data_IF_214773309734
#
_entry.id   IF_214773309734
#
_cell.length_a   1.000
_cell.length_b   1.000
_cell.length_c   1.000
_cell.angle_alpha   90.00
_cell.angle_beta   90.00
_cell.angle_gamma   90.00
#
_symmetry.space_group_name_H-M   'P 1'
#
loop_
_entity.id
_entity.type
_entity.pdbx_description
1 polymer ?
#
# COMPACT_ATOMS: atom_id res chain seq x y z
N UNK A 1 4.87 40.52 -3.15
CA UNK A 1 4.37 39.37 -2.50
C UNK A 1 3.12 39.78 -1.93
N UNK A 2 2.15 40.14 -2.96
CA UNK A 2 1.05 40.50 -2.25
C UNK A 2 -0.12 39.14 -2.78
N UNK A 3 -0.53 39.02 -1.85
CA UNK A 3 -2.33 38.40 -1.96
C UNK A 3 -1.73 36.76 -2.29
N UNK A 4 -1.68 35.99 -1.06
CA UNK A 4 -2.06 34.57 -1.00
C UNK A 4 -3.21 33.86 -1.55
N UNK A 5 -3.96 34.52 -2.43
CA UNK A 5 -5.66 33.97 -2.89
C UNK A 5 -4.96 32.75 -3.78
N UNK A 6 -4.99 31.75 -3.63
CA UNK A 6 -4.58 30.21 -4.33
C UNK A 6 -5.67 31.00 -5.91
N UNK A 7 -4.63 30.49 -6.89
CA UNK A 7 -4.96 31.19 -8.41
C UNK A 7 -6.52 29.98 -8.35
N UNK A 8 -7.29 30.84 -9.05
CA UNK A 8 -8.67 30.03 -9.18
C UNK A 8 -8.40 28.92 -10.69
N UNK A 9 -8.86 27.72 -10.33
CA UNK A 9 -8.90 26.65 -11.69
C UNK A 9 -9.42 27.25 -12.63
N UNK A 10 -8.92 27.65 -13.77
CA UNK A 10 -9.21 28.09 -14.99
C UNK A 10 -9.96 26.43 -14.86
N UNK A 11 -11.33 26.54 -15.67
CA UNK A 11 -11.91 25.16 -16.11
C UNK A 11 -11.27 24.05 -17.17
N UNK A 12 -10.80 23.60 -16.54
CA UNK A 12 -9.51 22.17 -16.92
C UNK A 12 -10.57 21.19 -16.98
N UNK A 13 -10.67 20.18 -18.04
CA UNK A 13 -11.51 19.68 -18.57
C UNK A 13 -11.50 18.59 -17.78
N UNK A 14 -10.81 18.33 -16.87
CA UNK A 14 -9.94 16.84 -15.82
C UNK A 14 -10.51 17.62 -14.60
N UNK A 15 -11.05 18.33 -14.53
CA UNK A 15 -11.34 18.99 -13.31
C UNK A 15 -12.69 18.33 -12.53
N UNK A 16 -12.73 17.31 -11.48
CA UNK A 16 -13.85 15.94 -11.62
C UNK A 16 -14.94 16.88 -10.37
N UNK A 17 -14.16 17.74 -9.68
CA UNK A 17 -15.30 18.67 -8.64
C UNK A 17 -14.35 19.74 -8.05
N UNK A 18 -14.67 20.87 -7.50
CA UNK A 18 -13.96 22.22 -7.41
C UNK A 18 -15.35 22.61 -5.97
N UNK A 19 -14.69 22.86 -4.57
CA UNK A 19 -15.63 23.13 -3.58
C UNK A 19 -14.37 24.25 -3.18
N UNK A 20 -15.07 25.69 -3.17
CA UNK A 20 -14.58 26.73 -2.86
C UNK A 20 -15.15 26.89 -0.95
N UNK A 21 -14.21 27.11 0.08
CA UNK A 21 -14.99 27.62 1.45
C UNK A 21 -15.14 29.26 1.40
N UNK A 22 -15.94 30.19 0.40
CA UNK A 22 -16.34 31.34 0.52
C UNK A 22 -17.52 31.74 0.94
N UNK A 23 -18.20 30.93 0.97
CA UNK A 23 -20.30 30.91 1.38
C UNK A 23 -20.33 31.01 2.84
N UNK A 24 -19.85 31.88 3.70
CA UNK A 24 -20.25 32.23 4.89
C UNK A 24 -21.80 31.86 5.84
N UNK A 25 -22.68 31.84 4.45
CA UNK A 25 -24.24 31.24 5.21
C UNK A 25 -24.74 29.93 4.27
N UNK A 26 -24.07 29.63 3.38
CA UNK A 26 -24.60 28.32 2.51
C UNK A 26 -24.71 27.09 3.49
N UNK A 27 -25.87 26.24 3.12
CA UNK A 27 -26.01 25.01 3.94
C UNK A 27 -25.61 24.11 2.99
N UNK A 28 -24.84 24.28 1.91
CA UNK A 28 -24.28 23.79 0.79
C UNK A 28 -22.74 25.01 -0.02
N UNK A 29 -21.67 23.48 -0.59
CA UNK A 29 -20.71 24.59 -1.27
C UNK A 29 -20.95 24.02 -2.61
N UNK A 30 -21.53 24.97 -3.48
CA UNK A 30 -21.51 24.73 -5.05
C UNK A 30 -20.37 24.39 -5.63
N UNK A 31 -20.61 23.32 -6.03
CA UNK A 31 -20.08 22.60 -6.70
C UNK A 31 -19.26 23.46 -8.34
N UNK A 32 -17.87 24.08 -8.40
CA UNK A 32 -17.29 25.01 -8.93
C UNK A 32 -16.83 24.21 -10.43
N UNK A 33 -17.04 23.27 -10.55
CA UNK A 33 -16.32 22.17 -11.61
C UNK A 33 -17.77 22.67 -12.64
N UNK A 34 -18.98 22.36 -11.96
CA UNK A 34 -20.34 22.28 -13.18
C UNK A 34 -20.54 21.06 -13.36
N UNK A 35 -19.75 19.68 -12.70
CA UNK A 35 -19.94 18.68 -12.94
C UNK A 35 -20.91 17.56 -12.08
N UNK A 36 -21.19 17.67 -11.12
CA UNK A 36 -21.22 17.31 -10.13
C UNK A 36 -22.66 18.15 -9.22
N UNK A 37 -22.98 17.46 -7.87
CA UNK A 37 -23.85 18.06 -7.18
C UNK A 37 -23.21 18.40 -5.66
N UNK A 38 -23.35 19.87 -5.34
CA UNK A 38 -22.71 20.25 -4.38
C UNK A 38 -22.61 19.63 -2.91
N UNK A 39 -21.58 20.41 -2.19
CA UNK A 39 -21.29 19.64 -1.41
C UNK A 39 -22.26 19.99 0.20
N UNK A 40 -23.06 19.09 0.78
CA UNK A 40 -24.07 19.57 1.66
C UNK A 40 -23.24 19.44 2.66
N UNK A 41 -23.94 20.19 3.83
CA UNK A 41 -23.25 20.26 5.54
C UNK A 41 -24.40 19.09 6.06
N UNK A 42 -23.71 18.45 7.06
CA UNK A 42 -24.84 17.70 7.55
C UNK A 42 -24.43 18.05 9.14
N UNK A 43 -25.35 18.25 9.66
CA UNK A 43 -25.90 18.72 11.55
C UNK A 43 -25.68 19.89 11.90
N UNK A 44 -26.85 20.64 12.31
CA UNK A 44 -26.49 21.76 12.90
C UNK A 44 -25.74 22.14 13.97
N UNK A 45 -25.25 23.11 14.16
CA UNK A 45 -23.60 23.92 14.77
C UNK A 45 -22.75 22.72 15.23
N UNK A 46 -22.05 21.83 13.90
CA UNK A 46 -21.25 21.37 13.60
C UNK A 46 -20.18 22.23 12.97
N UNK A 47 -20.54 23.38 12.35
CA UNK A 47 -19.77 24.00 11.20
C UNK A 47 -20.11 25.47 11.92
N UNK A 48 -18.53 25.84 12.01
CA UNK A 48 -18.36 27.33 11.80
C UNK A 48 -17.41 28.21 10.65
N UNK A 49 -17.91 28.85 10.12
CA UNK A 49 -17.62 29.60 8.60
C UNK A 49 -16.55 30.21 9.59
N UNK A 50 -15.27 30.64 8.55
CA UNK A 50 -14.30 31.18 9.38
C UNK A 50 -14.07 31.98 8.08
N UNK A 51 -14.92 32.76 7.41
CA UNK A 51 -14.57 33.98 5.93
C UNK A 51 -13.14 34.60 6.11
N UNK A 52 -12.65 35.29 7.04
CA UNK A 52 -11.61 35.69 7.12
C UNK A 52 -9.82 34.85 7.26
N UNK A 53 -10.52 34.08 6.45
CA UNK A 53 -9.50 32.25 6.52
C UNK A 53 -9.67 31.68 5.18
N UNK A 54 -11.23 32.24 4.95
CA UNK A 54 -11.46 31.63 3.45
C UNK A 54 -11.79 29.73 3.56
N UNK A 55 -12.26 29.38 4.93
CA UNK A 55 -12.75 28.22 5.36
C UNK A 55 -13.81 28.15 6.22
N UNK A 56 -14.43 26.55 6.29
CA UNK A 56 -15.21 25.99 7.21
C UNK A 56 -14.41 25.51 8.24
N UNK A 57 -14.62 25.65 9.58
CA UNK A 57 -14.37 24.63 11.09
C UNK A 57 -14.98 23.91 11.47
N UNK A 58 -14.89 22.47 11.35
CA UNK A 58 -15.21 21.21 12.02
C UNK A 58 -15.39 21.18 13.40
N UNK A 59 -15.98 21.20 13.91
CA UNK A 59 -16.19 21.35 15.78
C UNK A 59 -16.63 20.02 16.67
N UNK A 60 -17.53 19.02 15.59
CA UNK A 60 -17.54 17.77 16.24
C UNK A 60 -17.45 17.08 15.11
N UNK A 61 -17.63 15.16 15.26
CA UNK A 61 -17.87 14.76 14.31
C UNK A 61 -19.03 15.25 13.16
N UNK A 62 -18.25 15.75 12.06
CA UNK A 62 -19.29 16.58 10.71
C UNK A 62 -19.05 16.21 9.84
N UNK A 63 -19.63 15.94 8.76
CA UNK A 63 -19.49 15.37 7.46
C UNK A 63 -19.69 16.75 6.42
N UNK A 64 -19.31 16.90 5.55
CA UNK A 64 -20.00 17.33 4.05
C UNK A 64 -20.09 15.85 2.78
N UNK A 65 -20.86 16.18 2.25
CA UNK A 65 -21.16 14.95 1.69
C UNK A 65 -21.99 15.35 0.53
N UNK A 66 -21.30 14.54 -0.75
CA UNK A 66 -22.47 15.00 -1.99
C UNK A 66 -23.17 13.74 -2.40
N UNK A 67 -24.44 13.49 -3.01
CA UNK A 67 -25.32 12.51 -3.43
C UNK A 67 -24.16 11.45 -4.25
N UNK A 68 -25.01 10.35 -3.76
CA UNK A 68 -24.45 8.81 -4.61
C UNK A 68 -24.36 9.33 -6.41
N UNK A 69 -24.81 9.88 -6.90
CA UNK A 69 -24.74 9.98 -8.40
C UNK A 69 -23.34 11.33 -8.66
N UNK A 70 -22.88 11.72 -7.82
CA UNK A 70 -21.67 12.66 -8.26
C UNK A 70 -20.43 11.35 -7.44
N UNK A 71 -20.67 10.98 -6.67
CA UNK A 71 -19.67 9.89 -6.20
C UNK A 71 -19.65 8.86 -6.98
N UNK A 72 -20.49 8.48 -7.89
CA UNK A 72 -20.56 7.27 -8.95
C UNK A 72 -19.93 7.85 -10.23
N UNK A 73 -20.18 8.81 -10.44
CA UNK A 73 -19.74 9.54 -11.80
C UNK A 73 -17.70 10.05 -11.37
N UNK A 74 -17.60 10.42 -10.47
CA UNK A 74 -15.99 10.98 -10.05
C UNK A 74 -15.88 9.28 -10.43
N UNK A 75 -16.35 8.20 -9.22
CA UNK A 75 -15.54 6.72 -9.33
C UNK A 75 -15.11 6.45 -10.91
N UNK A 76 -16.10 6.51 -11.79
CA UNK A 76 -16.49 5.81 -12.76
C UNK A 76 -15.03 6.90 -13.82
N UNK A 77 -14.82 7.92 -13.46
CA UNK A 77 -13.65 8.77 -14.39
C UNK A 77 -12.45 8.18 -13.90
N UNK A 78 -12.37 7.97 -12.31
CA UNK A 78 -11.62 7.41 -11.88
C UNK A 78 -10.65 5.86 -12.25
N UNK A 79 -11.84 5.37 -12.73
CA UNK A 79 -11.64 4.12 -13.20
C UNK A 79 -11.22 3.78 -14.91
N UNK A 80 -12.01 5.30 -15.49
CA UNK A 80 -11.34 5.10 -16.57
C UNK A 80 -9.70 5.44 -16.88
N UNK A 81 -9.60 6.45 -16.53
CA UNK A 81 -8.17 7.58 -16.20
C UNK A 81 -7.04 6.86 -15.70
N UNK A 82 -7.14 5.98 -14.40
CA UNK A 82 -6.28 4.89 -14.01
C UNK A 82 -5.05 6.33 -13.08
N UNK A 83 -5.69 7.15 -13.24
CA UNK A 83 -4.80 8.50 -12.48
C UNK A 83 -5.97 9.41 -11.82
N UNK A 84 -5.33 9.81 -10.74
CA UNK A 84 -6.24 11.27 -10.22
C UNK A 84 -5.34 11.68 -8.99
N UNK A 85 -5.70 13.24 -8.88
CA UNK A 85 -4.95 14.25 -7.50
C UNK A 85 -6.43 14.61 -6.99
N UNK A 86 -6.01 14.74 -5.83
CA UNK A 86 -6.65 15.27 -4.51
C UNK A 86 -6.16 16.10 -4.00
N UNK A 87 -6.62 17.71 -3.96
CA UNK A 87 -5.92 18.86 -3.52
C UNK A 87 -6.81 19.37 -2.71
N UNK A 88 -5.94 19.58 -1.25
CA UNK A 88 -7.05 20.40 0.05
C UNK A 88 -6.22 21.56 0.94
N UNK A 89 -6.63 22.49 1.45
CA UNK A 89 -6.03 22.98 2.23
C UNK A 89 -6.94 22.97 3.57
N UNK A 90 -5.73 22.68 4.34
CA UNK A 90 -6.11 21.97 6.14
C UNK A 90 -5.67 22.37 7.11
N UNK A 91 -6.03 23.16 8.19
CA UNK A 91 -5.61 23.23 9.32
C UNK A 91 -5.63 22.78 10.20
N UNK A 92 -5.35 21.79 10.86
CA UNK A 92 -4.98 20.54 12.29
C UNK A 92 -5.29 21.70 13.35
N UNK A 93 -6.42 21.17 13.75
CA UNK A 93 -7.13 21.85 15.18
C UNK A 93 -6.11 20.83 16.59
N UNK A 94 -6.49 19.20 16.15
CA UNK A 94 -6.00 18.26 16.77
C UNK A 94 -4.90 17.81 16.04
N UNK A 95 -3.17 17.91 16.90
CA UNK A 95 -2.24 16.85 15.79
C UNK A 95 -2.19 15.69 16.51
N UNK A 96 -3.36 15.08 17.24
CA UNK A 96 -2.85 13.75 18.09
C UNK A 96 -4.17 13.08 17.79
N UNK A 97 -4.34 12.86 16.65
CA UNK A 97 -5.69 11.94 16.09
C UNK A 97 -4.77 10.61 16.03
N UNK A 98 -5.91 9.47 17.05
CA UNK A 98 -5.63 8.52 16.84
C UNK A 98 -6.49 7.76 15.19
N UNK A 99 -5.75 7.43 14.13
CA UNK A 99 -5.91 7.95 12.50
C UNK A 99 -5.82 6.49 12.04
N UNK A 100 -6.26 6.29 10.86
CA UNK A 100 -6.40 7.75 10.52
C UNK A 100 -7.94 8.26 10.36
N UNK A 101 -7.50 9.21 10.89
CA UNK A 101 -9.01 10.48 10.99
C UNK A 101 -8.92 11.06 9.59
N UNK A 102 -10.42 10.59 8.94
CA UNK A 102 -10.74 11.37 7.80
C UNK A 102 -11.11 12.52 7.26
N UNK A 103 -10.03 12.91 6.51
CA UNK A 103 -10.24 14.18 5.69
C UNK A 103 -11.45 14.40 4.66
N UNK A 104 -10.57 13.42 3.72
CA UNK A 104 -11.64 13.32 2.59
C UNK A 104 -11.50 11.65 2.25
N UNK A 105 -13.18 11.28 1.76
CA UNK A 105 -13.41 9.87 0.87
C UNK A 105 -13.77 10.00 0.10
N UNK A 106 -13.39 8.77 -0.42
CA UNK A 106 -14.98 8.89 -2.05
C UNK A 106 -14.83 7.37 -1.32
N UNK A 107 -16.49 7.10 -1.35
CA UNK A 107 -17.01 6.12 -0.62
C UNK A 107 -17.08 5.17 -1.22
N UNK A 108 -17.21 3.48 -0.84
CA UNK A 108 -17.58 2.51 -1.71
C UNK A 108 -18.53 1.82 -1.45
N UNK A 109 -19.10 0.09 -1.83
CA UNK A 109 -19.93 -0.02 -1.16
C UNK A 109 -20.01 -0.40 0.06
N UNK A 110 -21.08 -0.36 0.68
CA UNK A 110 -21.32 -0.15 2.06
C UNK A 110 -20.88 0.77 2.64
N UNK A 111 -20.24 0.96 4.27
CA UNK A 111 -19.30 1.27 5.69
C UNK A 111 -17.65 1.32 4.10
N UNK A 112 -17.61 1.09 3.43
CA UNK A 112 -16.30 1.22 2.78
C UNK A 112 -15.65 2.64 2.54
N UNK A 113 -14.77 2.76 2.05
CA UNK A 113 -13.70 3.91 1.07
C UNK A 113 -13.37 2.92 -0.09
N UNK A 114 -13.21 4.11 -0.96
CA UNK A 114 -12.55 3.49 -1.98
C UNK A 114 -11.07 4.14 -2.01
N UNK A 115 -11.30 5.81 -1.66
CA UNK A 115 -10.48 6.49 -1.17
C UNK A 115 -10.40 6.96 -0.40
N UNK A 116 -8.85 7.14 0.47
CA UNK A 116 -8.96 7.73 1.72
C UNK A 116 -7.88 8.85 1.78
N UNK A 117 -8.06 9.83 2.72
CA UNK A 117 -6.99 10.69 3.00
C UNK A 117 -7.38 11.23 4.09
N UNK A 118 -6.61 10.98 5.14
CA UNK A 118 -6.93 11.05 6.24
C UNK A 118 -5.66 11.34 7.51
N UNK A 119 -5.67 11.87 8.84
CA UNK A 119 -4.53 12.00 9.53
C UNK A 119 -4.47 11.11 10.65
N UNK A 120 -3.02 10.79 10.84
CA UNK A 120 -2.27 9.64 11.90
C UNK A 120 -1.71 10.48 12.58
N UNK A 121 -2.20 10.78 13.86
CA UNK A 121 -0.72 11.83 14.78
C UNK A 121 -0.73 12.88 14.22
N UNK A 122 0.81 13.60 13.60
CA UNK A 122 1.26 14.54 12.74
C UNK A 122 1.45 14.08 11.30
N UNK A 123 1.09 12.85 11.24
CA UNK A 123 1.51 12.49 9.41
C UNK A 123 -0.31 12.51 8.71
N UNK A 124 -0.07 12.48 7.57
CA UNK A 124 -1.17 12.09 6.57
C UNK A 124 -1.10 10.86 6.25
N UNK A 125 -2.18 10.34 5.71
CA UNK A 125 -2.15 8.84 5.69
C UNK A 125 -3.42 8.78 3.73
N UNK A 126 -2.40 8.31 2.65
CA UNK A 126 -3.02 8.22 2.08
C UNK A 126 -3.55 6.63 1.36
N UNK A 127 -4.72 5.99 1.13
CA UNK A 127 -4.61 4.95 0.64
C UNK A 127 -6.06 5.22 -0.25
N UNK A 128 -5.50 4.11 -1.38
CA UNK A 128 -6.77 3.99 -2.63
C UNK A 128 -6.80 2.43 -2.88
N UNK A 129 -8.07 1.95 -2.87
CA UNK A 129 -8.39 0.61 -2.96
C UNK A 129 -8.20 0.21 -4.27
N UNK A 130 -7.26 -1.09 -4.75
CA UNK A 130 -7.22 -1.35 -6.01
C UNK A 130 -7.27 -2.80 -5.66
N UNK A 131 -6.83 -3.94 -6.59
CA UNK A 131 -6.71 -5.58 -6.77
C UNK A 131 -5.19 -5.26 -5.65
N UNK A 132 -4.74 -4.81 -5.77
CA UNK A 132 -3.68 -5.19 -4.77
C UNK A 132 -3.98 -4.56 -3.52
N UNK A 133 -4.18 -3.48 -3.09
CA UNK A 133 -4.21 -3.12 -1.92
C UNK A 133 -5.41 -3.31 -1.15
N UNK A 134 -6.49 -4.12 -1.87
CA UNK A 134 -7.79 -4.56 -1.08
C UNK A 134 -8.43 -3.88 -0.28
N UNK A 135 -9.33 -4.52 0.45
CA UNK A 135 -10.43 -3.69 1.17
C UNK A 135 -10.27 -3.26 2.20
N UNK A 136 -10.88 -2.31 2.75
CA UNK A 136 -10.25 -1.61 3.95
C UNK A 136 -8.73 -0.95 3.63
N UNK A 137 -8.38 0.01 5.23
CA UNK A 137 -7.05 0.23 4.89
C UNK A 137 -5.77 -0.88 5.43
N UNK A 138 -5.12 -0.61 4.39
CA UNK A 138 -4.11 -1.86 4.56
C UNK A 138 -2.66 -1.25 4.87
N UNK A 139 -1.74 -2.06 5.00
CA UNK A 139 -0.28 -1.70 5.22
C UNK A 139 0.28 -0.79 3.81
N UNK A 140 -0.82 -1.09 2.77
CA UNK A 140 -0.59 -0.34 1.54
C UNK A 140 -0.65 0.70 1.57
N UNK A 141 -0.39 1.37 2.12
CA UNK A 141 -0.71 3.08 1.92
C UNK A 141 0.04 3.79 2.70
N UNK A 142 0.81 5.27 1.75
CA UNK A 142 1.62 6.01 1.78
C UNK A 142 1.04 6.74 3.33
N UNK A 143 2.42 7.03 4.19
CA UNK A 143 2.48 8.03 4.78
C UNK A 143 2.97 9.05 4.69
N UNK A 144 3.29 10.12 5.16
CA UNK A 144 3.96 11.17 5.35
C UNK A 144 4.98 10.78 6.09
N UNK A 145 6.35 11.73 5.46
CA UNK A 145 7.42 11.38 6.63
C UNK A 145 7.74 12.62 7.37
N UNK A 146 8.28 12.84 8.93
CA UNK A 146 8.77 13.62 9.46
C UNK A 146 7.62 14.76 10.23
N UNK A 147 6.23 13.73 10.38
CA UNK A 147 5.34 14.16 10.60
C UNK A 147 5.15 16.22 10.84
N UNK A 148 4.61 16.29 9.31
CA UNK A 148 4.68 17.46 8.46
C UNK A 148 3.48 18.25 8.39
N UNK A 149 2.54 17.83 9.65
CA UNK A 149 1.31 18.82 10.09
C UNK A 149 1.99 19.39 11.14
N UNK A 150 1.42 21.01 11.14
CA UNK A 150 0.97 21.46 12.24
C UNK A 150 -0.05 22.27 12.49
N UNK A 151 -0.20 23.22 13.89
CA UNK A 151 -1.59 23.95 13.33
C UNK A 151 -1.31 25.57 12.37
N UNK A 152 -0.70 25.22 11.50
CA UNK A 152 -1.15 26.51 10.07
C UNK A 152 -1.99 26.10 9.14
N UNK A 153 -2.31 27.00 8.68
CA UNK A 153 -2.73 26.26 7.04
C UNK A 153 -1.59 25.65 5.80
N UNK A 154 -1.96 24.30 5.63
CA UNK A 154 -1.38 23.38 4.78
C UNK A 154 -1.81 22.95 3.89
N UNK A 155 -1.14 23.28 2.74
CA UNK A 155 -1.51 22.83 1.30
C UNK A 155 -1.13 21.23 1.46
N UNK A 156 -2.03 20.79 0.54
CA UNK A 156 -1.58 18.95 0.52
C UNK A 156 -2.36 18.34 -1.11
N UNK A 157 -1.37 17.73 -1.23
CA UNK A 157 -1.88 16.99 -2.45
C UNK A 157 -1.77 15.53 -2.55
N UNK A 158 -2.47 14.68 -2.65
CA UNK A 158 -1.94 13.28 -2.86
C UNK A 158 -2.10 13.00 -4.36
N UNK A 159 -1.75 12.06 -4.73
CA UNK A 159 -1.47 11.73 -6.44
C UNK A 159 -1.76 10.14 -6.80
N UNK A 160 -2.44 9.43 -7.49
CA UNK A 160 -2.71 8.32 -7.65
C UNK A 160 -2.59 8.24 -9.01
N UNK A 161 -1.51 7.37 -9.18
CA UNK A 161 -1.18 7.11 -11.14
C UNK A 161 -1.09 5.72 -11.44
N UNK A 162 -1.52 5.33 -12.02
CA UNK A 162 -1.10 3.70 -12.31
C UNK A 162 -0.43 2.93 -11.33
N UNK A 163 -1.23 3.27 -9.96
CA UNK A 163 -0.65 2.45 -8.66
C UNK A 163 0.28 2.68 -7.80
N UNK A 164 1.17 4.11 -8.73
CA UNK A 164 1.73 4.96 -7.49
C UNK A 164 1.39 5.96 -6.50
N UNK A 165 1.36 6.26 -5.03
CA UNK A 165 0.69 6.74 -4.46
C UNK A 165 2.07 7.69 -3.98
N UNK A 166 1.33 9.27 -4.40
CA UNK A 166 2.44 10.50 -3.64
C UNK A 166 1.34 11.34 -2.68
N UNK A 167 2.65 11.67 -1.71
CA UNK A 167 1.74 12.66 -0.95
C UNK A 167 2.50 14.16 -1.07
N UNK A 168 2.42 15.33 -1.20
CA UNK A 168 3.10 16.56 -1.59
C UNK A 168 2.55 16.82 0.13
N UNK A 169 3.20 18.23 0.98
CA UNK A 169 2.92 19.32 2.04
C UNK A 169 3.47 19.82 1.37
N UNK A 170 2.41 21.24 1.32
CA UNK A 170 3.10 22.88 1.06
C UNK A 170 4.25 22.63 -0.25
N UNK A 171 4.26 22.26 -1.42
CA UNK A 171 4.75 21.71 -2.44
C UNK A 171 5.60 20.83 -2.47
N UNK A 172 5.83 20.56 -1.41
CA UNK A 172 7.14 19.23 -0.92
C UNK A 172 6.70 18.14 -1.00
N UNK A 173 7.16 16.47 -2.08
CA UNK A 173 7.07 15.54 -1.70
C UNK A 173 7.50 15.58 -0.31
N UNK A 174 6.43 14.92 0.17
CA UNK A 174 6.58 14.05 2.26
C UNK A 174 6.36 12.63 1.99
N UNK A 175 5.95 11.93 0.98
CA UNK A 175 5.41 10.22 1.02
C UNK A 175 5.66 9.83 -0.49
N UNK A 176 6.23 8.86 -1.22
CA UNK A 176 5.92 8.14 -1.97
C UNK A 176 5.74 6.05 -1.42
N UNK A 177 4.44 5.91 -2.43
CA UNK A 177 4.38 4.28 -2.25
C UNK A 177 4.27 3.31 -4.13
N UNK A 178 5.01 2.68 -4.29
CA UNK A 178 4.67 1.85 -5.33
C UNK A 178 4.01 0.58 -5.36
N UNK A 179 2.67 0.60 -5.70
CA UNK A 179 1.75 -0.94 -5.39
C UNK A 179 2.46 -1.92 -6.95
N UNK A 180 3.09 -1.46 -7.61
CA UNK A 180 3.89 -2.29 -8.74
C UNK A 180 4.65 -3.38 -7.95
N UNK A 181 6.08 -2.19 -7.33
CA UNK A 181 7.43 -2.80 -7.07
C UNK A 181 7.10 -3.28 -5.37
N UNK A 182 6.35 -2.76 -4.76
CA UNK A 182 6.98 -2.44 -3.61
C UNK A 182 5.55 -3.63 -3.02
N UNK A 183 4.50 -4.24 -3.73
CA UNK A 183 4.03 -5.14 -3.50
C UNK A 183 4.94 -6.75 -4.31
N UNK A 184 4.91 -7.82 -3.38
CA UNK A 184 5.72 -9.13 -3.93
C UNK A 184 5.31 -9.24 -5.66
N UNK A 185 6.32 -9.59 -6.51
CA UNK A 185 5.51 -9.78 -8.42
C UNK A 185 5.52 -11.18 -7.75
N UNK A 186 4.44 -11.87 -8.36
CA UNK A 186 4.41 -13.23 -8.82
C UNK A 186 3.05 -13.98 -9.02
N UNK A 187 2.55 -13.64 -8.28
CA UNK A 187 1.51 -14.62 -7.35
C UNK A 187 0.34 -13.20 -7.26
N UNK A 188 -0.79 -13.36 -7.69
CA UNK A 188 -1.99 -12.44 -7.53
C UNK A 188 -2.41 -12.73 -6.22
N UNK A 189 -1.35 -12.28 -4.87
CA UNK A 189 -1.75 -12.73 -3.44
C UNK A 189 -1.35 -12.19 -2.75
N UNK A 190 -2.22 -11.49 -1.61
CA UNK A 190 -2.03 -10.65 -0.83
C UNK A 190 -0.15 -10.85 0.13
N UNK A 191 0.31 -10.36 0.70
CA UNK A 191 1.90 -10.86 1.25
C UNK A 191 1.25 -11.24 2.65
N UNK A 192 0.32 -12.45 2.48
CA UNK A 192 -0.22 -12.89 3.83
C UNK A 192 1.02 -14.02 4.25
N UNK A 193 0.70 -14.37 5.74
CA UNK A 193 1.32 -15.76 6.17
C UNK A 193 1.31 -16.94 5.12
N UNK A 194 0.31 -17.45 4.70
CA UNK A 194 -0.32 -18.20 3.86
C UNK A 194 0.59 -18.06 2.19
N UNK A 195 0.31 -16.95 1.91
CA UNK A 195 0.99 -16.63 0.54
C UNK A 195 2.70 -16.84 0.39
N UNK A 196 3.37 -16.43 1.68
CA UNK A 196 4.57 -16.73 1.79
C UNK A 196 4.83 -17.71 1.66
N UNK A 197 3.98 -18.31 2.14
CA UNK A 197 4.06 -19.95 2.54
C UNK A 197 4.37 -20.76 1.02
N UNK A 198 3.16 -20.23 0.45
CA UNK A 198 2.96 -21.16 -1.03
C UNK A 198 4.04 -20.70 -1.73
N UNK A 199 4.61 -19.57 -1.72
CA UNK A 199 5.77 -19.02 -2.74
C UNK A 199 6.84 -19.92 -1.88
N UNK A 200 6.95 -20.23 -1.03
CA UNK A 200 8.64 -20.74 -0.58
C UNK A 200 8.35 -21.95 -0.90
N UNK A 201 7.17 -22.91 -0.54
CA UNK A 201 6.77 -24.14 -1.41
C UNK A 201 6.74 -24.25 -2.81
N UNK A 202 5.81 -23.75 -3.42
CA UNK A 202 5.95 -23.68 -5.06
C UNK A 202 6.97 -23.42 -5.83
N UNK A 203 8.35 -22.30 -5.35
CA UNK A 203 9.68 -21.92 -5.76
C UNK A 203 10.67 -22.92 -5.62
N UNK A 204 11.19 -23.20 -3.77
CA UNK A 204 12.11 -23.96 -3.76
C UNK A 204 11.66 -25.71 -3.61
N UNK A 205 10.62 -25.62 -3.02
CA UNK A 205 10.35 -27.41 -2.79
C UNK A 205 10.68 -28.16 -4.18
N UNK A 206 10.26 -27.73 -4.74
CA UNK A 206 10.52 -28.69 -6.14
C UNK A 206 11.79 -28.60 -6.80
N UNK A 207 12.37 -27.45 -6.23
CA UNK A 207 14.14 -27.48 -6.84
C UNK A 207 14.52 -28.37 -5.91
N UNK A 208 14.42 -28.14 -4.97
CA UNK A 208 15.18 -28.44 -3.62
C UNK A 208 15.27 -30.30 -3.80
N UNK A 209 13.95 -31.03 -3.57
CA UNK A 209 12.84 -31.94 -4.00
C UNK A 209 13.92 -32.63 -4.74
N UNK A 210 13.86 -32.31 -6.36
CA UNK A 210 14.39 -32.67 -7.51
C UNK A 210 15.96 -32.89 -7.59
N UNK A 211 16.59 -32.10 -6.69
CA UNK A 211 18.24 -32.05 -6.75
C UNK A 211 18.64 -32.82 -6.05
N UNK A 212 17.86 -33.16 -4.47
CA UNK A 212 18.72 -33.71 -3.33
C UNK A 212 18.13 -35.21 -3.92
N UNK A 213 17.31 -35.14 -4.80
CA UNK A 213 16.91 -36.65 -5.26
C UNK A 213 17.91 -36.85 -6.36
N UNK A 214 18.19 -36.49 -7.06
CA UNK A 214 19.05 -36.56 -8.15
C UNK A 214 20.64 -36.68 -7.40
N UNK A 215 21.01 -36.12 -6.55
CA UNK A 215 22.59 -36.11 -6.66
C UNK A 215 22.71 -37.17 -5.20
N UNK A 216 21.20 -37.52 -4.36
CA UNK A 216 21.49 -39.00 -3.26
C UNK A 216 21.43 -40.22 -4.74
N UNK A 217 21.20 -40.31 -5.77
CA UNK A 217 21.28 -41.35 -6.81
C UNK A 217 22.78 -41.24 -6.73
N UNK A 218 23.94 -40.72 -6.90
CA UNK A 218 25.06 -40.46 -7.34
C UNK A 218 25.92 -40.90 -6.80
N UNK A 219 25.03 -41.04 -5.17
CA UNK A 219 26.12 -41.16 -3.83
C UNK A 219 26.15 -43.19 -3.47
N UNK A 220 25.26 -43.30 -3.97
CA UNK A 220 25.23 -44.92 -4.21
C UNK A 220 26.84 -45.89 -4.90
N UNK A 221 27.13 -44.87 -5.63
CA UNK A 221 28.16 -45.58 -5.86
C UNK A 221 29.71 -45.06 -5.84
N UNK A 222 30.07 -45.25 -4.39
CA UNK A 222 31.69 -45.21 -4.45
C UNK A 222 31.90 -45.66 -3.29
N UNK A 223 33.03 -46.73 -3.10
CA UNK A 223 33.94 -47.16 -2.17
C UNK A 223 34.01 -46.91 -0.92
N UNK A 224 34.34 -47.80 -0.14
CA UNK A 224 34.43 -47.59 1.25
C UNK A 224 36.10 -46.59 1.67
N UNK A 225 35.77 -45.58 1.82
CA UNK A 225 36.37 -44.65 2.18
C UNK A 225 35.29 -42.84 2.36
N UNK A 226 35.36 -43.33 3.27
CA UNK A 226 34.13 -41.99 3.58
C UNK A 226 35.46 -40.35 3.87
N UNK A 227 34.49 -40.10 2.72
CA UNK A 227 35.17 -38.63 2.23
C UNK A 227 34.40 -37.67 3.06
N UNK A 228 34.49 -36.64 3.69
CA UNK A 228 33.69 -35.72 3.87
C UNK A 228 32.76 -35.29 3.29
N UNK A 229 33.27 -35.18 1.89
CA UNK A 229 32.22 -34.50 0.28
C UNK A 229 31.15 -35.76 0.46
N UNK A 230 31.25 -36.85 0.37
CA UNK A 230 30.14 -37.93 0.42
C UNK A 230 29.11 -37.68 1.08
N UNK A 231 29.37 -37.32 2.52
CA UNK A 231 27.91 -37.06 3.54
C UNK A 231 27.29 -35.85 3.14
N UNK A 232 28.83 -34.64 2.60
CA UNK A 232 27.83 -33.36 2.12
C UNK A 232 26.98 -33.16 1.25
N UNK A 233 27.76 -33.75 0.33
CA UNK A 233 26.70 -33.68 -1.59
C UNK A 233 25.33 -33.80 -1.37
N UNK A 234 24.58 -34.78 -0.72
CA UNK A 234 23.15 -34.24 -0.43
C UNK A 234 22.63 -33.49 -0.10
N UNK A 235 23.21 -32.48 0.80
CA UNK A 235 22.68 -31.30 1.33
C UNK A 235 22.99 -29.97 0.83
N UNK A 236 24.05 -29.83 0.25
CA UNK A 236 24.54 -28.98 -1.04
C UNK A 236 23.23 -28.24 -1.88
N UNK A 237 22.60 -28.62 -2.17
CA UNK A 237 21.74 -28.81 -3.10
C UNK A 237 20.51 -27.50 -1.82
N UNK A 238 20.01 -28.15 -0.79
CA UNK A 238 19.31 -27.64 0.28
C UNK A 238 20.28 -25.90 0.81
N UNK A 239 21.22 -26.30 1.37
CA UNK A 239 21.93 -25.14 1.86
C UNK A 239 22.38 -24.00 0.58
N UNK A 240 22.79 -24.47 -0.60
CA UNK A 240 22.68 -23.23 -1.53
C UNK A 240 21.27 -22.97 -1.81
N UNK A 241 19.95 -23.45 -1.97
CA UNK A 241 18.72 -22.59 -1.75
C UNK A 241 18.13 -22.13 -0.87
N UNK A 242 18.72 -22.29 0.26
CA UNK A 242 18.55 -21.36 1.63
C UNK A 242 19.36 -19.97 1.13
N UNK A 243 20.85 -20.16 1.03
CA UNK A 243 21.62 -18.66 0.54
C UNK A 243 20.76 -18.29 -0.40
N UNK A 244 20.24 -18.84 -1.93
CA UNK A 244 19.77 -18.15 -2.74
C UNK A 244 18.23 -17.47 -1.95
N UNK A 245 17.22 -17.93 -1.02
CA UNK A 245 16.57 -17.69 -0.50
C UNK A 245 16.75 -16.01 0.36
N UNK A 246 17.86 -16.42 1.44
CA UNK A 246 18.70 -15.21 1.92
C UNK A 246 19.00 -14.11 1.26
N UNK A 247 19.72 -14.12 0.10
CA UNK A 247 20.41 -13.30 -0.75
C UNK A 247 19.28 -12.53 -1.50
N UNK A 248 17.84 -13.41 -1.71
CA UNK A 248 17.13 -12.98 -2.53
C UNK A 248 16.31 -11.94 -1.47
N UNK A 249 16.13 -11.96 -0.75
CA UNK A 249 15.31 -11.24 0.66
C UNK A 249 16.32 -10.06 0.59
N UNK A 250 17.62 -9.97 1.04
CA UNK A 250 18.36 -8.98 1.24
C UNK A 250 18.46 -7.70 -0.07
N UNK A 251 18.47 -8.06 -1.32
CA UNK A 251 18.37 -7.41 -2.46
C UNK A 251 16.90 -6.83 -2.57
N UNK A 252 15.92 -8.17 -2.27
CA UNK A 252 14.63 -6.73 -2.33
C UNK A 252 14.38 -5.99 -0.92
N UNK A 253 15.20 -6.25 -0.06
CA UNK A 253 14.75 -5.74 1.41
C UNK A 253 15.70 -4.28 1.06
N UNK A 254 16.70 -4.36 0.70
CA UNK A 254 17.52 -2.85 0.73
C UNK A 254 17.09 -2.64 -0.84
N UNK A 255 16.46 -2.50 -1.80
CA UNK A 255 16.20 -1.93 -3.04
C UNK A 255 14.77 -1.59 -2.75
N UNK A 256 13.79 -2.31 -1.97
CA UNK A 256 12.46 -1.64 -1.45
C UNK A 256 13.25 -0.67 -0.28
N UNK A 257 13.68 -0.22 0.11
CA UNK A 257 13.65 0.15 1.27
C UNK A 257 13.23 -0.75 2.61
N UNK A 258 13.05 -1.45 2.74
CA UNK A 258 12.11 -2.42 3.93
C UNK A 258 13.15 -2.95 5.23
N UNK A 259 12.71 -3.32 6.06
CA UNK A 259 13.41 -4.36 6.65
C UNK A 259 13.25 -5.47 6.51
N UNK A 260 14.04 -6.76 6.85
CA UNK A 260 14.87 -8.18 6.68
C UNK A 260 13.32 -8.42 6.72
N UNK A 261 12.64 -9.56 6.54
CA UNK A 261 11.71 -10.23 6.77
C UNK A 261 11.98 -11.37 7.24
N UNK A 262 12.44 -11.73 9.00
CA UNK A 262 12.56 -12.91 9.40
C UNK A 262 11.76 -14.23 9.30
N UNK A 263 10.65 -13.80 9.57
CA UNK A 263 9.44 -14.78 9.60
C UNK A 263 9.36 -15.24 8.21
N UNK A 264 9.88 -14.50 6.95
CA UNK A 264 9.10 -15.33 5.56
C UNK A 264 10.47 -16.10 5.32
N UNK A 265 11.88 -15.83 5.83
CA UNK A 265 13.27 -16.39 5.64
C UNK A 265 13.52 -18.06 6.16
N UNK A 266 12.90 -17.51 7.44
CA UNK A 266 12.34 -18.53 8.65
C UNK A 266 11.53 -20.00 7.96
N UNK A 267 10.58 -19.01 7.57
CA UNK A 267 9.70 -20.42 6.54
C UNK A 267 10.42 -20.98 5.34
N UNK A 268 10.86 -20.13 4.93
CA UNK A 268 11.55 -20.65 3.62
C UNK A 268 12.55 -21.51 4.00
N UNK A 269 13.54 -21.34 5.00
CA UNK A 269 14.45 -22.57 5.55
C UNK A 269 13.36 -23.54 5.90
N UNK A 270 12.39 -23.65 6.88
CA UNK A 270 11.97 -24.95 7.46
C UNK A 270 11.48 -26.12 6.15
N UNK A 271 10.74 -25.56 4.81
CA UNK A 271 10.76 -25.63 3.86
C UNK A 271 11.57 -26.35 3.11
N UNK A 272 12.11 -25.62 2.58
CA UNK A 272 13.67 -25.99 2.26
C UNK A 272 14.35 -27.41 3.36
N UNK A 273 14.21 -27.21 4.16
CA UNK A 273 14.99 -28.59 5.02
C UNK A 273 14.08 -29.96 4.88
N UNK A 274 12.93 -29.24 4.90
CA UNK A 274 11.59 -30.66 4.70
C UNK A 274 11.60 -31.02 3.22
N UNK A 275 11.74 -30.31 2.35
CA UNK A 275 11.45 -30.66 0.72
C UNK A 275 13.08 -31.64 0.54
N UNK A 276 14.32 -31.44 1.33
CA UNK A 276 15.77 -32.01 0.99
C UNK A 276 15.68 -33.41 1.65
N UNK A 277 14.86 -33.47 2.88
CA UNK A 277 14.56 -34.87 3.83
C UNK A 277 13.70 -35.95 2.96
N UNK A 278 12.71 -35.34 2.17
CA UNK A 278 12.12 -36.22 1.56
C UNK A 278 12.42 -36.84 0.06
N UNK A 279 13.27 -35.56 -0.46
CA UNK A 279 13.39 -35.71 -1.85
C UNK A 279 14.95 -36.84 -1.24
N UNK A 280 15.19 -37.15 -0.33
CA UNK A 280 16.82 -37.83 -0.12
C UNK A 280 16.10 -39.65 0.50
N UNK A 281 14.77 -39.65 1.20
CA UNK A 281 13.55 -40.67 1.41
C UNK A 281 13.56 -41.32 0.08
N UNK A 282 12.35 -40.55 -0.96
CA UNK A 282 12.36 -41.21 -2.11
C UNK A 282 13.61 -41.64 -2.94
N UNK A 283 14.33 -41.32 -2.85
CA UNK A 283 16.00 -41.73 -3.90
C UNK A 283 16.48 -42.88 -3.04
N UNK A 284 16.25 -43.51 -1.93
CA UNK A 284 16.88 -44.49 -1.47
C UNK A 284 16.24 -45.69 -1.53
N UNK A 285 14.86 -45.31 -1.58
CA UNK A 285 13.36 -46.70 -1.75
C UNK A 285 13.18 -46.80 -3.40
N UNK A 286 14.26 -46.20 -4.35
CA UNK A 286 14.27 -46.59 -5.71
C UNK A 286 15.45 -47.52 -6.13
N UNK A 287 16.25 -47.97 -5.29
CA UNK A 287 17.17 -48.80 -6.06
C UNK A 287 16.97 -50.61 -5.87
N UNK A 288 16.44 -50.84 -7.11
CA UNK A 288 16.42 -52.62 -7.23
C UNK A 288 17.93 -52.68 -6.87
N UNK A 289 17.24 -54.01 -6.24
CA UNK A 289 18.89 -55.03 -6.13
C UNK A 289 19.08 -55.86 -7.78
#
# INVERSE_FOLDING_TARGET
>A
MKDGKPASPQADDKLEALYEFDESRATALLDRSGRGSDLHLEGTGRFRWRPKHGGVQLRHPARLSTGPVSGKRISSSLLNSHEFSLEAWITPRNLFQRGPATILALAGPGDSSNVLLGQSTKDLVFWVRTPVSGLGLTTLSVTTTNQPLGRRLTHVIAVFREGQLELFVNGVRSGRLNLKRDALIGLPARRTSGAKAAYAFFYFFPFALLWSARFGRKTGRTDAGGSFFSVLSPWLPGLAAMGLLILGESIQAGSAGRSFDLPFVGLGILVIAVATVVGRISSTARQPE
#
